data_IF_395977538129
#
_entry.id   IF_395977538129
#
_cell.length_a   1.000
_cell.length_b   1.000
_cell.length_c   1.000
_cell.angle_alpha   90.00
_cell.angle_beta   90.00
_cell.angle_gamma   90.00
#
_symmetry.space_group_name_H-M   'P 1'
#
loop_
_entity.id
_entity.type
_entity.pdbx_description
1 polymer ?
#
# COMPACT_ATOMS: atom_id res chain seq x y z
N UNK A 1 -6.68 -35.80 27.79
CA UNK A 1 -6.22 -34.39 27.25
C UNK A 1 -6.79 -34.38 25.76
N UNK A 2 -7.37 -33.23 26.28
CA UNK A 2 -8.13 -32.55 24.95
C UNK A 2 -7.00 -32.28 23.62
N UNK A 3 -7.78 -32.33 22.63
CA UNK A 3 -7.01 -32.08 21.65
C UNK A 3 -7.70 -30.88 20.81
N UNK A 4 -6.58 -30.02 20.84
CA UNK A 4 -6.82 -28.70 20.63
C UNK A 4 -6.54 -28.58 18.40
N UNK A 5 -7.51 -27.80 17.82
CA UNK A 5 -7.29 -27.19 16.61
C UNK A 5 -6.89 -25.70 16.34
N UNK A 6 -6.30 -25.52 15.82
CA UNK A 6 -5.52 -23.59 15.83
C UNK A 6 -5.57 -24.01 13.77
N UNK A 7 -5.92 -22.97 13.19
CA UNK A 7 -5.94 -22.67 11.76
C UNK A 7 -5.84 -21.00 11.67
N UNK A 8 -4.58 -21.48 11.31
CA UNK A 8 -3.77 -19.61 10.65
C UNK A 8 -3.47 -19.52 9.01
N UNK A 9 -3.36 -18.37 8.31
CA UNK A 9 -2.89 -18.26 7.17
C UNK A 9 -1.75 -17.54 7.28
N UNK A 10 -1.04 -17.64 7.01
CA UNK A 10 0.48 -17.36 7.17
C UNK A 10 0.66 -16.50 5.61
N UNK A 11 1.55 -15.51 5.72
CA UNK A 11 2.26 -14.54 4.78
C UNK A 11 3.14 -15.72 3.95
N UNK A 12 3.85 -15.52 2.27
CA UNK A 12 5.12 -16.10 2.54
C UNK A 12 6.44 -16.40 3.42
N UNK A 13 6.92 -15.02 3.96
CA UNK A 13 7.53 -14.70 4.27
C UNK A 13 8.08 -15.53 5.80
N UNK A 14 6.88 -15.45 6.67
CA UNK A 14 6.05 -16.46 7.44
C UNK A 14 6.26 -18.18 7.44
N UNK A 15 5.90 -18.03 6.07
CA UNK A 15 5.74 -19.91 5.52
C UNK A 15 7.18 -20.04 5.52
N UNK A 16 8.47 -19.52 4.88
CA UNK A 16 9.55 -19.75 4.97
C UNK A 16 10.47 -19.54 6.17
N UNK A 17 10.04 -18.86 6.79
CA UNK A 17 10.75 -18.89 8.07
C UNK A 17 10.43 -20.23 9.11
N UNK A 18 8.99 -20.48 9.18
CA UNK A 18 8.65 -21.36 9.84
C UNK A 18 9.45 -22.84 9.05
N UNK A 19 9.30 -23.27 7.96
CA UNK A 19 9.96 -24.45 7.28
C UNK A 19 11.63 -24.47 7.98
N UNK A 20 12.41 -23.03 7.91
CA UNK A 20 13.85 -23.30 8.02
C UNK A 20 13.68 -23.91 9.80
N UNK A 21 12.91 -22.99 10.53
CA UNK A 21 12.59 -23.77 11.93
C UNK A 21 12.40 -24.68 12.50
N UNK A 22 11.28 -25.42 11.63
CA UNK A 22 11.09 -27.15 11.61
C UNK A 22 12.24 -27.99 10.79
N UNK A 23 13.06 -27.52 10.24
CA UNK A 23 14.14 -28.38 9.73
C UNK A 23 15.13 -28.73 10.69
N UNK A 24 15.62 -27.55 11.80
CA UNK A 24 16.15 -28.42 12.99
C UNK A 24 15.57 -29.08 14.12
N UNK A 25 14.35 -29.41 14.07
CA UNK A 25 14.13 -30.26 15.26
C UNK A 25 13.04 -31.82 14.94
N UNK A 26 13.31 -32.48 15.59
CA UNK A 26 12.67 -33.45 16.16
C UNK A 26 11.16 -33.73 15.69
N UNK A 27 10.91 -33.58 14.31
CA UNK A 27 9.66 -33.66 13.64
C UNK A 27 9.40 -34.94 12.90
N UNK A 28 8.61 -35.93 13.07
CA UNK A 28 8.37 -36.94 11.61
C UNK A 28 7.63 -36.17 10.36
N UNK A 29 7.74 -36.41 9.17
CA UNK A 29 6.89 -36.11 8.32
C UNK A 29 5.87 -37.01 7.83
N UNK A 30 5.11 -36.05 7.48
CA UNK A 30 3.84 -37.19 7.05
C UNK A 30 3.56 -36.42 5.68
N UNK A 31 3.00 -37.57 4.97
CA UNK A 31 2.48 -36.97 3.66
C UNK A 31 0.87 -36.71 3.57
N UNK A 32 0.69 -35.62 3.21
CA UNK A 32 -0.71 -34.78 2.68
C UNK A 32 -0.84 -34.24 1.61
N UNK A 33 -2.03 -34.37 0.85
CA UNK A 33 -2.20 -34.30 -0.30
C UNK A 33 -2.09 -31.99 -0.27
N UNK A 34 -1.63 -31.94 -1.10
CA UNK A 34 -1.79 -30.13 -1.40
C UNK A 34 -1.17 -29.83 -0.13
N UNK A 35 -0.61 -30.65 0.62
CA UNK A 35 0.60 -29.91 1.67
C UNK A 35 1.95 -29.18 1.27
N UNK A 36 2.51 -28.22 1.49
CA UNK A 36 3.54 -27.74 1.75
C UNK A 36 4.53 -28.54 2.25
N UNK A 37 4.11 -28.87 3.85
CA UNK A 37 4.69 -29.88 5.12
C UNK A 37 3.78 -30.53 5.60
N UNK A 38 3.63 -31.50 6.32
CA UNK A 38 2.96 -32.11 7.25
C UNK A 38 4.46 -32.55 8.10
N UNK A 39 4.08 -32.20 9.48
CA UNK A 39 4.81 -32.86 10.07
C UNK A 39 4.01 -33.08 12.06
N UNK A 40 4.57 -34.47 12.28
CA UNK A 40 4.45 -34.98 13.99
C UNK A 40 5.53 -34.63 14.92
N UNK A 41 5.13 -34.05 15.67
CA UNK A 41 6.25 -33.99 16.53
C UNK A 41 5.75 -32.88 18.44
N UNK A 42 6.77 -33.14 18.61
CA UNK A 42 6.44 -32.73 20.58
C UNK A 42 4.48 -32.42 20.76
N UNK A 43 3.86 -33.46 20.53
CA UNK A 43 2.29 -33.28 21.09
C UNK A 43 1.37 -32.48 19.90
N UNK A 44 1.63 -32.41 18.86
CA UNK A 44 1.76 -31.23 17.40
C UNK A 44 1.64 -32.38 16.20
N UNK A 45 0.45 -31.58 15.26
CA UNK A 45 0.63 -32.68 14.10
C UNK A 45 0.57 -31.36 13.54
N UNK A 46 1.85 -30.49 12.75
CA UNK A 46 1.36 -29.38 12.13
C UNK A 46 1.20 -29.62 10.28
N UNK A 47 0.36 -28.93 9.68
CA UNK A 47 0.27 -29.13 8.12
C UNK A 47 0.29 -27.78 7.49
N UNK A 48 1.26 -27.25 6.82
CA UNK A 48 1.23 -25.87 6.01
C UNK A 48 1.06 -26.25 4.61
N UNK A 49 -0.34 -25.76 3.92
CA UNK A 49 -0.91 -25.98 2.51
C UNK A 49 0.25 -25.05 1.64
N UNK A 50 0.13 -25.07 0.31
CA UNK A 50 0.22 -24.60 -0.51
C UNK A 50 -0.31 -23.09 -0.63
N UNK A 51 -1.54 -23.16 0.27
CA UNK A 51 -2.24 -21.87 0.16
C UNK A 51 -1.83 -21.21 1.11
N UNK A 52 -0.69 -21.43 2.03
CA UNK A 52 -0.74 -20.63 3.26
C UNK A 52 -1.21 -20.82 4.48
N UNK A 53 -2.71 -21.62 4.46
CA UNK A 53 -3.09 -22.04 5.54
C UNK A 53 -2.19 -23.03 6.30
N UNK A 54 -1.92 -23.10 7.80
CA UNK A 54 -1.90 -23.83 8.64
C UNK A 54 -2.36 -24.68 9.67
N UNK A 55 -2.39 -26.05 9.49
CA UNK A 55 -3.50 -26.37 10.71
C UNK A 55 -2.67 -26.74 11.59
N UNK A 56 -2.62 -26.48 13.32
CA UNK A 56 -2.21 -27.25 14.19
C UNK A 56 -3.00 -28.33 14.81
N UNK A 57 -2.88 -29.42 15.38
CA UNK A 57 -3.62 -30.29 15.71
C UNK A 57 -2.84 -31.12 16.78
N UNK A 58 -3.37 -31.45 17.85
CA UNK A 58 -3.10 -32.06 19.49
C UNK A 58 -3.21 -31.50 20.45
N UNK A 59 -2.24 -31.88 21.40
CA UNK A 59 -2.23 -31.44 22.89
C UNK A 59 -1.54 -30.59 23.30
N UNK A 60 -0.57 -29.92 22.73
CA UNK A 60 0.49 -29.24 22.65
C UNK A 60 0.41 -27.91 21.79
N UNK A 61 -0.47 -27.47 21.55
CA UNK A 61 -0.81 -26.63 20.15
C UNK A 61 -0.22 -25.09 20.71
N UNK A 62 -0.44 -24.71 22.06
CA UNK A 62 -0.32 -23.62 22.47
C UNK A 62 1.16 -23.25 22.29
N UNK A 63 2.23 -23.96 23.02
CA UNK A 63 3.34 -24.35 22.68
C UNK A 63 3.99 -24.30 21.57
N UNK A 64 3.52 -24.71 20.86
CA UNK A 64 3.69 -24.19 19.33
C UNK A 64 3.97 -23.23 18.48
N UNK A 65 2.09 -22.87 18.78
CA UNK A 65 2.06 -21.19 18.58
C UNK A 65 3.47 -20.21 19.28
N UNK A 66 3.44 -20.33 20.44
CA UNK A 66 4.43 -19.50 21.14
C UNK A 66 6.00 -19.70 20.58
N UNK A 67 6.55 -20.55 20.29
CA UNK A 67 7.80 -21.01 20.06
C UNK A 67 7.85 -20.42 18.80
N UNK A 68 6.91 -21.13 17.70
CA UNK A 68 6.97 -20.90 16.34
C UNK A 68 6.20 -19.92 15.50
N UNK A 69 5.22 -19.62 16.29
CA UNK A 69 4.52 -18.10 15.33
C UNK A 69 4.51 -16.79 15.95
N UNK A 70 5.28 -16.97 17.48
CA UNK A 70 5.10 -15.53 18.00
C UNK A 70 5.68 -14.45 16.90
N UNK A 71 6.43 -14.38 16.19
CA UNK A 71 7.15 -13.53 15.25
C UNK A 71 5.77 -13.26 13.98
N UNK A 72 5.45 -14.22 13.83
CA UNK A 72 3.94 -14.18 12.47
C UNK A 72 3.12 -13.72 13.22
N UNK A 73 2.61 -13.68 14.27
CA UNK A 73 1.48 -12.98 15.20
C UNK A 73 1.72 -11.32 15.48
N UNK A 74 2.94 -11.33 15.58
CA UNK A 74 3.56 -9.74 15.79
C UNK A 74 3.60 -9.22 14.47
N UNK A 75 4.17 -10.00 13.54
CA UNK A 75 4.36 -9.15 11.81
C UNK A 75 2.39 -8.95 11.85
N UNK A 76 1.60 -9.76 11.93
CA UNK A 76 0.32 -9.29 11.82
C UNK A 76 -0.70 -8.50 12.19
N UNK A 77 -0.12 -8.44 13.79
CA UNK A 77 -0.14 -7.11 14.49
C UNK A 77 0.40 -6.04 13.96
N UNK A 78 1.35 -6.38 13.57
CA UNK A 78 1.82 -4.31 13.14
C UNK A 78 1.27 -4.43 11.52
N UNK A 79 0.71 -5.44 10.68
CA UNK A 79 -0.29 -5.40 9.90
C UNK A 79 -1.39 -4.47 10.36
N UNK A 80 -2.16 -5.16 11.04
CA UNK A 80 -3.46 -4.84 11.83
C UNK A 80 -3.18 -3.14 12.11
N UNK A 81 -2.08 -2.91 12.75
CA UNK A 81 -1.91 -1.33 12.69
C UNK A 81 -1.76 -0.28 11.63
N UNK A 82 -1.47 -0.58 10.89
CA UNK A 82 -1.37 -0.02 9.42
C UNK A 82 -2.81 -0.08 8.75
N UNK A 83 -3.59 -0.58 8.82
CA UNK A 83 -5.14 -0.41 8.60
C UNK A 83 -5.90 0.03 9.64
N UNK A 84 -5.22 0.51 10.78
CA UNK A 84 -6.17 1.52 11.73
C UNK A 84 -6.69 2.90 10.91
N UNK A 85 -7.79 3.33 12.04
CA UNK A 85 -8.29 4.58 11.04
C UNK A 85 -7.01 5.75 11.31
N UNK A 86 -6.62 6.38 10.62
CA UNK A 86 -5.26 7.30 10.32
C UNK A 86 -5.92 8.74 11.28
N UNK A 87 -5.22 8.88 12.27
CA UNK A 87 -6.03 10.08 13.15
C UNK A 87 -4.84 11.10 12.77
N UNK A 88 -5.79 11.91 12.10
CA UNK A 88 -5.21 13.30 11.38
C UNK A 88 -5.00 14.22 12.71
N UNK A 89 -5.62 14.11 13.07
CA UNK A 89 -6.11 15.40 14.20
C UNK A 89 -5.72 16.90 13.36
N UNK A 90 -4.99 17.77 14.44
CA UNK A 90 -5.11 19.16 13.71
C UNK A 90 -3.75 19.34 13.35
N UNK A 91 -3.75 18.55 12.33
CA UNK A 91 -2.09 18.54 11.40
C UNK A 91 -2.52 18.94 10.29
N UNK A 92 -1.41 19.72 9.32
CA UNK A 92 -2.22 20.15 7.73
C UNK A 92 -1.88 18.58 7.65
N UNK A 93 -2.53 18.23 6.65
CA UNK A 93 -2.75 17.27 5.63
C UNK A 93 -2.18 17.49 4.53
N UNK A 94 -1.43 16.80 3.45
CA UNK A 94 -0.98 16.41 2.12
C UNK A 94 -1.43 14.99 1.99
N UNK A 95 -2.34 15.08 1.26
CA UNK A 95 -2.91 13.90 0.09
C UNK A 95 -3.07 14.02 -1.25
N UNK A 96 -2.36 12.58 -1.79
CA UNK A 96 -1.91 12.24 -2.71
C UNK A 96 -2.73 11.03 -3.74
N UNK A 97 -2.79 11.64 -5.01
CA UNK A 97 -3.28 10.14 -5.66
C UNK A 97 -3.76 10.09 -7.60
N UNK A 98 -3.58 9.22 -8.04
CA UNK A 98 -3.31 9.10 -9.51
C UNK A 98 -4.45 8.74 -10.36
N UNK A 99 -4.40 9.02 -11.35
CA UNK A 99 -5.77 8.61 -12.76
C UNK A 99 -5.01 8.44 -13.64
N UNK A 100 -5.30 7.48 -14.84
CA UNK A 100 -5.09 6.78 -15.65
C UNK A 100 -4.03 5.82 -15.59
N UNK A 101 -4.20 5.36 -14.31
CA UNK A 101 -3.28 3.69 -14.27
C UNK A 101 -4.38 2.73 -14.46
N UNK A 102 -4.13 1.92 -15.82
CA UNK A 102 -4.81 0.91 -16.24
C UNK A 102 -5.16 1.47 -17.67
N UNK A 103 -5.40 3.05 -17.97
CA UNK A 103 -5.95 3.62 -19.06
C UNK A 103 -5.25 3.04 -20.41
N UNK A 104 -5.46 2.73 -21.47
CA UNK A 104 -4.48 2.41 -22.44
C UNK A 104 -4.20 3.74 -23.16
N UNK A 105 -5.47 5.17 -22.97
CA UNK A 105 -5.48 5.73 -23.77
C UNK A 105 -4.99 7.10 -22.46
N UNK A 106 -4.37 8.43 -23.19
CA UNK A 106 -4.15 9.33 -22.36
C UNK A 106 -3.42 9.33 -21.38
N UNK A 107 -2.77 10.48 -20.70
CA UNK A 107 -1.62 10.47 -19.32
C UNK A 107 -1.84 9.75 -18.31
N UNK A 108 -0.90 9.65 -17.64
CA UNK A 108 -0.55 9.05 -16.27
C UNK A 108 -0.78 10.38 -15.46
N UNK A 109 -1.65 10.70 -14.56
CA UNK A 109 -1.29 12.11 -13.74
C UNK A 109 -1.34 11.69 -12.51
N UNK A 110 -0.62 12.07 -11.59
CA UNK A 110 -0.43 12.55 -10.39
C UNK A 110 -0.46 13.62 -9.75
N UNK A 111 -1.95 13.96 -8.67
CA UNK A 111 -1.72 15.25 -8.17
C UNK A 111 -1.40 15.45 -6.65
N UNK A 112 -0.87 15.75 -5.85
CA UNK A 112 -1.39 16.12 -4.48
C UNK A 112 -2.27 17.48 -3.88
N UNK A 113 -2.48 17.19 -2.64
CA UNK A 113 -3.16 18.99 -2.22
C UNK A 113 -3.11 18.94 -0.86
N UNK A 114 -2.38 20.26 -0.39
CA UNK A 114 -2.05 20.16 1.28
C UNK A 114 -3.55 20.98 1.27
N UNK A 115 -3.88 20.78 2.65
CA UNK A 115 -5.30 21.03 3.37
C UNK A 115 -5.01 21.23 4.67
N UNK A 116 -4.93 22.84 5.51
CA UNK A 116 -5.00 22.57 6.77
C UNK A 116 -6.31 22.25 7.22
N UNK A 117 -6.72 22.00 8.65
CA UNK A 117 -7.69 21.72 9.44
C UNK A 117 -8.75 22.47 8.95
N UNK A 118 -8.92 23.65 8.77
CA UNK A 118 -10.38 24.51 7.80
C UNK A 118 -10.67 24.04 6.93
N UNK A 119 -9.39 24.06 6.30
CA UNK A 119 -9.46 23.95 5.01
C UNK A 119 -10.14 22.52 4.37
N UNK A 120 -9.87 20.97 5.46
CA UNK A 120 -10.74 20.13 5.30
C UNK A 120 -12.19 19.88 5.29
N UNK A 121 -12.29 20.74 6.86
CA UNK A 121 -13.94 20.84 7.08
C UNK A 121 -14.58 21.66 5.55
N UNK A 122 -13.72 22.48 5.13
CA UNK A 122 -14.85 22.99 4.15
C UNK A 122 -14.71 21.63 2.86
N UNK A 123 -13.68 21.11 2.69
CA UNK A 123 -13.76 20.31 1.84
C UNK A 123 -15.12 18.85 1.67
N UNK A 124 -15.02 18.36 2.91
CA UNK A 124 -16.24 17.69 3.26
C UNK A 124 -17.72 18.50 3.21
N UNK A 125 -17.50 19.89 3.90
CA UNK A 125 -18.45 20.29 3.14
C UNK A 125 -19.18 20.40 2.06
N UNK A 126 -17.87 20.87 0.66
CA UNK A 126 -18.44 21.13 -0.36
C UNK A 126 -18.50 19.54 -1.30
N UNK A 127 -18.66 18.45 -0.36
CA UNK A 127 -19.48 17.34 -1.20
C UNK A 127 -17.69 16.54 -2.05
N UNK A 128 -16.92 16.60 -1.34
CA UNK A 128 -15.68 16.07 -2.35
C UNK A 128 -15.80 14.70 -1.62
N UNK A 129 -15.76 13.68 -2.87
CA UNK A 129 -16.11 12.20 -2.09
C UNK A 129 -14.98 11.36 -3.30
N UNK A 130 -14.97 10.42 -3.11
CA UNK A 130 -14.29 9.39 -4.05
C UNK A 130 -14.48 9.92 -5.32
N UNK A 131 -13.63 10.50 -6.55
CA UNK A 131 -13.71 10.57 -7.80
C UNK A 131 -14.48 9.79 -8.61
N UNK A 132 -14.43 8.47 -8.37
CA UNK A 132 -15.67 7.44 -9.08
C UNK A 132 -16.77 7.40 -8.50
N UNK A 133 -16.95 8.25 -8.24
CA UNK A 133 -18.86 8.56 -7.54
C UNK A 133 -18.99 9.88 -7.99
N UNK A 134 -18.46 10.64 -9.03
CA UNK A 134 -18.74 12.05 -9.03
C UNK A 134 -18.82 11.90 -11.03
N UNK A 135 -19.68 12.57 -11.58
CA UNK A 135 -19.70 12.85 -12.92
C UNK A 135 -18.67 13.80 -13.68
N UNK A 136 -18.49 13.73 -14.74
CA UNK A 136 -17.34 14.14 -15.37
C UNK A 136 -17.79 15.81 -15.84
N UNK A 137 -18.92 16.14 -15.13
CA UNK A 137 -19.80 17.21 -15.95
C UNK A 137 -19.74 18.10 -14.06
N UNK A 138 -20.00 17.33 -13.21
CA UNK A 138 -19.31 17.75 -11.48
C UNK A 138 -17.75 17.83 -11.91
N UNK A 139 -16.90 17.19 -12.20
CA UNK A 139 -15.59 17.12 -12.12
C UNK A 139 -14.87 18.37 -12.46
N UNK A 140 -15.41 18.91 -13.95
CA UNK A 140 -15.14 20.19 -14.45
C UNK A 140 -15.60 21.40 -14.02
N UNK A 141 -16.76 21.33 -13.15
CA UNK A 141 -17.35 22.78 -11.93
C UNK A 141 -16.38 22.61 -10.68
N UNK A 142 -16.10 21.52 -10.27
CA UNK A 142 -14.81 21.11 -8.68
C UNK A 142 -13.44 21.82 -9.35
N UNK A 143 -13.15 21.09 -10.36
CA UNK A 143 -12.06 20.79 -9.93
C UNK A 143 -11.45 22.60 -10.46
N UNK A 144 -12.06 23.34 -11.19
CA UNK A 144 -11.32 24.69 -11.16
C UNK A 144 -11.32 25.02 -9.66
N UNK A 145 -12.51 25.34 -9.17
CA UNK A 145 -12.14 25.80 -7.75
C UNK A 145 -11.95 25.39 -6.91
N UNK A 146 -11.45 24.07 -6.91
CA UNK A 146 -10.51 23.31 -6.00
C UNK A 146 -8.76 24.07 -5.87
N UNK A 147 -8.18 24.29 -7.76
CA UNK A 147 -7.27 24.41 -8.11
C UNK A 147 -7.03 25.94 -7.31
N UNK A 148 -8.21 26.91 -7.28
CA UNK A 148 -7.98 28.33 -7.07
C UNK A 148 -7.75 28.73 -5.62
N UNK A 149 -8.72 27.57 -4.73
CA UNK A 149 -8.83 27.85 -3.57
C UNK A 149 -7.31 26.62 -2.49
N UNK A 150 -6.83 25.80 -2.98
CA UNK A 150 -6.41 24.67 -2.70
C UNK A 150 -4.82 24.87 -2.99
N UNK A 151 -3.78 24.71 -2.47
CA UNK A 151 -2.15 24.48 -2.79
C UNK A 151 -2.34 23.12 -3.14
N UNK A 152 -1.75 22.91 -4.28
CA UNK A 152 -1.64 21.51 -5.09
C UNK A 152 -0.49 21.71 -6.04
N UNK A 153 0.21 20.33 -6.42
CA UNK A 153 0.94 20.15 -7.46
C UNK A 153 0.60 18.98 -8.36
N UNK A 154 1.00 18.75 -9.44
CA UNK A 154 0.47 18.05 -10.59
C UNK A 154 1.43 17.77 -11.14
N UNK A 155 2.02 16.50 -11.52
CA UNK A 155 2.58 15.73 -12.58
C UNK A 155 1.78 15.00 -13.85
N UNK A 156 2.31 15.78 -14.70
CA UNK A 156 1.13 14.87 -15.77
C UNK A 156 2.36 14.15 -17.05
N UNK A 157 2.39 12.60 -16.80
CA UNK A 157 3.02 11.84 -17.68
C UNK A 157 2.54 11.75 -19.49
N UNK A 158 3.06 11.76 -20.19
CA UNK A 158 2.06 11.97 -21.43
C UNK A 158 2.24 10.72 -22.01
N UNK A 159 1.47 9.90 -22.93
CA UNK A 159 1.91 8.68 -23.31
C UNK A 159 3.71 8.92 -23.82
N UNK A 160 4.00 9.81 -24.68
CA UNK A 160 5.20 9.66 -24.96
C UNK A 160 6.13 9.66 -23.79
N UNK A 161 5.99 10.05 -23.23
CA UNK A 161 6.97 10.24 -21.87
C UNK A 161 6.77 9.14 -21.27
N UNK A 162 5.45 8.70 -20.87
CA UNK A 162 5.52 7.43 -20.53
C UNK A 162 6.06 6.07 -21.05
N UNK A 163 5.98 5.98 -22.24
CA UNK A 163 6.61 5.27 -23.50
C UNK A 163 8.09 5.06 -22.96
N UNK A 164 8.34 6.36 -23.21
CA UNK A 164 10.38 6.39 -22.67
C UNK A 164 10.76 6.17 -21.09
N UNK A 165 9.82 6.50 -20.37
CA UNK A 165 10.60 6.24 -18.70
C UNK A 165 10.47 4.93 -18.13
N UNK A 166 8.93 4.48 -18.20
CA UNK A 166 8.34 2.65 -17.89
C UNK A 166 9.13 1.99 -18.54
N UNK A 167 9.79 1.72 -19.17
CA UNK A 167 11.13 0.37 -19.43
C UNK A 167 12.18 0.80 -18.65
N UNK A 168 12.32 1.97 -17.78
CA UNK A 168 13.55 2.20 -16.85
C UNK A 168 13.27 1.34 -15.65
N UNK A 169 11.72 1.15 -15.31
CA UNK A 169 11.29 0.55 -13.79
C UNK A 169 11.08 -1.03 -14.65
N UNK A 170 11.55 -1.58 -13.21
CA UNK A 170 10.75 -3.32 -13.33
C UNK A 170 9.18 -3.56 -13.32
N UNK A 171 8.47 -2.29 -12.96
CA UNK A 171 7.11 -2.31 -13.37
C UNK A 171 6.67 -0.79 -12.86
N UNK A 172 5.39 -0.10 -12.81
CA UNK A 172 5.11 0.90 -12.55
C UNK A 172 5.03 1.16 -10.84
N UNK A 173 4.72 0.67 -9.82
CA UNK A 173 4.59 0.87 -8.78
C UNK A 173 6.08 2.24 -8.11
N UNK A 174 7.02 1.75 -8.92
CA UNK A 174 8.65 2.34 -8.85
C UNK A 174 8.59 4.03 -9.33
N UNK A 175 7.79 3.89 -10.56
CA UNK A 175 7.31 5.25 -11.64
C UNK A 175 6.24 6.22 -10.69
N UNK A 176 5.39 5.39 -10.20
CA UNK A 176 3.95 6.49 -9.54
C UNK A 176 4.37 6.64 -8.03
N UNK A 177 5.67 6.18 -7.16
CA UNK A 177 6.48 6.30 -6.22
C UNK A 177 6.81 7.31 -6.03
N UNK A 178 7.99 7.83 -7.18
CA UNK A 178 8.55 8.74 -7.68
C UNK A 178 8.10 10.13 -8.26
N UNK A 179 6.51 10.57 -8.93
CA UNK A 179 5.48 11.02 -9.32
C UNK A 179 4.79 11.74 -7.79
N UNK A 180 4.27 10.26 -7.26
CA UNK A 180 4.17 11.16 -5.82
C UNK A 180 4.71 12.07 -4.78
N UNK A 181 6.52 11.20 -5.07
CA UNK A 181 7.54 12.55 -4.58
C UNK A 181 7.36 13.66 -4.95
N UNK A 182 7.51 13.79 -6.46
CA UNK A 182 7.78 14.76 -6.63
C UNK A 182 6.32 15.90 -6.47
N UNK A 183 5.14 15.33 -6.45
CA UNK A 183 4.22 16.53 -6.11
C UNK A 183 4.12 16.39 -4.38
N UNK A 184 4.48 15.56 -3.85
CA UNK A 184 4.60 16.07 -2.24
C UNK A 184 5.81 17.04 -1.70
N UNK A 185 6.72 16.32 -2.54
CA UNK A 185 7.99 17.37 -1.84
C UNK A 185 7.82 19.06 -1.99
N UNK A 186 6.96 19.53 -3.34
CA UNK A 186 6.60 20.95 -4.07
C UNK A 186 5.64 21.65 -3.11
N UNK A 187 4.78 20.78 -2.14
CA UNK A 187 3.76 20.71 -0.94
C UNK A 187 4.38 20.84 0.16
N UNK A 188 5.70 20.65 0.59
CA UNK A 188 5.64 20.02 1.70
C UNK A 188 6.26 21.11 2.82
N UNK A 189 5.74 20.63 4.39
CA UNK A 189 5.75 21.75 5.30
C UNK A 189 5.89 20.83 6.21
N UNK A 190 6.86 21.93 7.30
CA UNK A 190 7.53 20.37 8.91
C UNK A 190 6.03 20.70 9.22
N UNK A 191 5.49 19.48 10.16
CA UNK A 191 4.73 19.33 11.16
C UNK A 191 3.68 18.82 9.91
N UNK A 192 3.28 19.03 8.45
CA UNK A 192 2.47 18.05 8.10
C UNK A 192 1.86 17.01 7.79
N UNK A 193 1.02 16.41 7.90
CA UNK A 193 0.91 14.41 7.83
C UNK A 193 0.93 13.87 6.24
N UNK A 194 1.83 13.47 5.67
CA UNK A 194 1.37 13.14 4.16
C UNK A 194 0.27 11.82 4.28
N UNK A 195 -0.52 11.66 3.41
CA UNK A 195 -1.29 9.95 3.18
C UNK A 195 -1.24 10.12 1.87
N UNK A 196 -1.01 9.23 1.16
CA UNK A 196 -0.77 8.54 -0.03
C UNK A 196 -1.42 7.93 -0.57
N UNK A 197 -2.32 7.49 -1.57
CA UNK A 197 -3.40 6.59 -1.75
C UNK A 197 -2.21 4.91 -2.25
N UNK A 198 -3.01 4.06 -1.93
CA UNK A 198 -2.13 2.83 -1.62
C UNK A 198 -2.03 2.24 -2.85
N UNK A 199 -1.49 2.60 -3.82
CA UNK A 199 -0.95 2.10 -4.93
C UNK A 199 -0.16 0.86 -5.33
N UNK A 200 0.44 0.40 -3.92
CA UNK A 200 1.30 -1.02 -3.95
C UNK A 200 1.12 -1.81 -2.08
N UNK A 201 1.78 -3.29 -2.56
CA UNK A 201 2.11 -3.46 -1.18
C UNK A 201 3.56 -2.28 -0.30
N UNK A 202 3.34 -2.70 1.26
CA UNK A 202 4.43 -1.48 2.23
C UNK A 202 5.95 -2.08 1.79
N UNK A 203 6.16 -2.90 0.69
CA UNK A 203 7.85 -2.98 0.20
C UNK A 203 8.57 -2.04 -0.43
N UNK A 204 7.36 -1.69 -1.43
CA UNK A 204 7.77 -0.34 -2.41
C UNK A 204 7.47 1.15 -1.92
N UNK A 205 6.90 0.78 -0.86
CA UNK A 205 7.04 2.77 -1.01
C UNK A 205 8.42 3.38 0.26
N UNK A 206 8.79 2.68 0.48
CA UNK A 206 10.65 2.49 1.14
C UNK A 206 11.32 3.76 -0.02
N UNK A 207 10.90 3.55 -1.11
CA UNK A 207 11.67 4.72 -2.04
C UNK A 207 11.64 5.86 -1.94
N UNK A 208 10.83 6.26 -1.34
CA UNK A 208 10.03 8.07 -1.76
C UNK A 208 11.43 9.21 -0.86
N UNK A 209 12.34 8.22 0.01
CA UNK A 209 13.28 8.97 0.03
C UNK A 209 14.64 8.88 -0.53
N UNK A 210 14.93 8.34 -1.73
CA UNK A 210 16.18 8.52 -2.28
C UNK A 210 16.38 9.59 -3.52
N UNK A 211 15.39 9.42 -4.37
CA UNK A 211 15.20 10.04 -5.76
C UNK A 211 15.74 11.68 -5.69
N UNK A 212 17.23 11.98 -5.69
CA UNK A 212 18.25 13.27 -5.77
C UNK A 212 18.79 12.84 -6.99
N UNK A 213 17.85 13.70 -7.98
CA UNK A 213 18.33 13.50 -9.66
C UNK A 213 17.48 14.71 -10.13
N UNK A 214 17.88 16.01 -9.88
CA UNK A 214 17.22 17.11 -10.99
C UNK A 214 16.89 17.04 -12.15
N UNK A 215 15.96 16.96 -12.33
CA UNK A 215 15.27 17.31 -14.11
C UNK A 215 14.18 18.09 -14.18
N UNK A 216 14.17 19.52 -14.59
CA UNK A 216 13.08 19.99 -15.23
C UNK A 216 11.97 19.98 -16.26
N UNK A 217 11.38 19.16 -16.17
CA UNK A 217 10.45 19.06 -17.22
C UNK A 217 9.82 20.84 -17.69
N UNK A 218 10.15 21.06 -19.22
CA UNK A 218 9.23 21.80 -19.87
C UNK A 218 7.97 22.39 -19.65
N UNK A 219 6.92 22.44 -18.56
CA UNK A 219 5.75 22.05 -18.47
C UNK A 219 5.00 23.71 -19.05
N UNK A 220 4.89 23.97 -20.32
CA UNK A 220 4.06 24.72 -20.96
C UNK A 220 2.48 24.01 -20.48
N UNK A 221 1.65 25.11 -20.09
CA UNK A 221 0.07 25.09 -19.62
C UNK A 221 -0.55 24.67 -20.75
N UNK A 222 -0.77 23.71 -21.51
CA UNK A 222 -1.71 23.03 -22.24
C UNK A 222 -3.18 22.97 -21.68
N UNK A 223 -3.93 23.57 -21.45
CA UNK A 223 -5.20 23.67 -21.54
C UNK A 223 -5.98 24.77 -22.32
N UNK A 224 -6.66 24.34 -23.36
CA UNK A 224 -7.94 25.60 -23.94
C UNK A 224 -7.90 26.63 -23.34
N UNK A 225 -7.45 27.94 -23.27
CA UNK A 225 -8.15 29.01 -22.49
C UNK A 225 -9.60 29.05 -22.62
N UNK A 226 -10.49 29.57 -22.21
CA UNK A 226 -11.62 29.99 -22.49
C UNK A 226 -12.03 30.66 -23.30
N UNK A 227 -12.39 31.17 -24.45
CA UNK A 227 -12.57 31.98 -25.41
C UNK A 227 -13.20 33.66 -24.91
#
# INVERSE_FOLDING_TARGET
>A
MPQETLVFQLALAAQARLERELAGGDFEPRSVAHARFSLKGEGVVATLYRSGKLVLQGGAVQGFVERYLAGAQAAAAAAREIDAPIQVGARTLIGSDEAGKGDYFGPLVVVAVRASPAERAELVKAGVADSKTLSDARIRVLAPALEQRYAFAAEVLEPADYNLEHPRYKNLNPLLAELHARCIKKLAQPGALVLVDKFATSSSAANLSTSTSARRPNASPWWPRPA
#
